data_IF_112127186701
#
_entry.id   IF_112127186701
#
_cell.length_a   1.000
_cell.length_b   1.000
_cell.length_c   1.000
_cell.angle_alpha   90.00
_cell.angle_beta   90.00
_cell.angle_gamma   90.00
#
_symmetry.space_group_name_H-M   'P 1'
#
loop_
_entity.id
_entity.type
_entity.pdbx_description
1 polymer ?
#
# COMPACT_ATOMS: atom_id res chain seq x y z
N UNK A 1 -23.40 2.28 -5.88
CA UNK A 1 -21.72 1.76 -6.30
C UNK A 1 -21.73 0.25 -5.47
N UNK A 2 -22.01 -1.04 -6.18
CA UNK A 2 -21.61 -1.97 -5.65
C UNK A 2 -19.95 -1.92 -4.92
N UNK A 3 -20.10 -2.58 -3.86
CA UNK A 3 -18.83 -2.20 -3.41
C UNK A 3 -18.60 -3.61 -3.56
N UNK A 4 -17.20 -3.54 -4.62
CA UNK A 4 -16.95 -5.37 -4.62
C UNK A 4 -15.92 -5.72 -3.67
N UNK A 5 -16.38 -6.64 -2.98
CA UNK A 5 -15.60 -7.16 -1.81
C UNK A 5 -14.43 -7.54 -1.98
N UNK A 6 -13.06 -6.98 -1.80
CA UNK A 6 -12.05 -7.68 -1.80
C UNK A 6 -11.84 -8.73 -1.18
N UNK A 7 -11.39 -9.64 -2.00
CA UNK A 7 -11.62 -11.22 -1.82
C UNK A 7 -10.21 -11.41 -1.14
N UNK A 8 -9.54 -12.72 -0.03
CA UNK A 8 -8.25 -12.53 0.49
C UNK A 8 -6.93 -12.07 -0.51
N UNK A 9 -6.88 -12.70 -1.43
CA UNK A 9 -5.76 -12.82 -2.43
C UNK A 9 -5.61 -11.18 -3.15
N UNK A 10 -6.40 -10.44 -3.24
CA UNK A 10 -6.51 -8.63 -3.21
C UNK A 10 -6.10 -8.09 -2.18
N UNK A 11 -6.64 -8.41 -1.01
CA UNK A 11 -6.33 -7.71 0.28
C UNK A 11 -4.32 -8.33 0.77
N UNK A 12 -4.18 -9.58 0.38
CA UNK A 12 -2.23 -9.75 0.48
C UNK A 12 -2.14 -8.89 -0.53
N UNK A 13 -2.60 -8.60 -1.77
CA UNK A 13 -1.70 -7.70 -2.83
C UNK A 13 -1.82 -6.45 -2.20
N UNK A 14 -2.43 -5.96 -1.80
CA UNK A 14 -2.36 -4.16 -1.37
C UNK A 14 -1.22 -4.82 -0.04
N UNK A 15 -1.40 -5.25 0.90
CA UNK A 15 -0.85 -5.40 2.56
C UNK A 15 0.43 -5.57 2.21
N UNK A 16 1.22 -6.46 0.68
CA UNK A 16 2.51 -6.95 0.90
C UNK A 16 3.39 -5.40 -0.17
N UNK A 17 2.10 -4.69 -1.41
CA UNK A 17 2.55 -3.85 -1.82
C UNK A 17 3.00 -2.13 -0.35
N UNK A 18 1.97 -2.41 0.18
CA UNK A 18 2.46 -1.35 1.43
C UNK A 18 3.67 -1.56 2.19
N UNK A 19 3.71 -2.91 2.56
CA UNK A 19 4.97 -3.43 2.99
C UNK A 19 6.24 -2.81 2.62
N UNK A 20 6.32 -3.11 1.13
CA UNK A 20 7.64 -3.47 0.59
C UNK A 20 7.36 -1.24 0.01
N UNK A 21 6.67 -0.33 0.15
CA UNK A 21 6.63 0.51 -0.20
C UNK A 21 7.39 1.32 1.05
N UNK A 22 6.83 0.83 2.17
CA UNK A 22 7.38 1.05 3.65
C UNK A 22 8.84 0.88 3.85
N UNK A 23 9.41 -0.22 3.47
CA UNK A 23 10.82 -0.76 3.54
C UNK A 23 11.63 0.16 3.00
N UNK A 24 11.05 0.45 1.39
CA UNK A 24 12.07 0.97 0.81
C UNK A 24 12.05 2.28 1.11
N UNK A 25 11.28 3.14 2.21
CA UNK A 25 11.45 4.82 2.35
C UNK A 25 12.05 4.60 3.81
N UNK A 26 11.82 3.47 4.53
CA UNK A 26 12.72 3.67 6.14
C UNK A 26 14.32 2.81 5.77
N UNK A 27 14.62 1.93 4.82
CA UNK A 27 15.60 0.83 4.91
C UNK A 27 16.63 1.41 3.37
N UNK A 28 15.90 1.71 1.79
CA UNK A 28 16.73 1.75 1.09
C UNK A 28 16.76 3.54 0.51
N UNK A 29 16.00 4.36 0.70
CA UNK A 29 16.62 5.28 0.63
C UNK A 29 17.25 5.88 1.80
N UNK A 30 18.29 7.31 0.96
CA UNK A 30 19.30 7.97 1.74
C UNK A 30 19.22 9.34 1.66
N UNK A 31 18.94 9.95 2.50
CA UNK A 31 17.96 9.81 3.44
C UNK A 31 16.61 8.94 3.57
N UNK A 32 16.93 7.98 4.97
CA UNK A 32 15.43 7.54 5.04
C UNK A 32 14.14 8.23 5.26
N UNK A 33 12.87 8.14 4.96
CA UNK A 33 11.79 9.00 4.73
C UNK A 33 10.42 8.26 5.58
N UNK A 34 9.82 8.92 6.59
CA UNK A 34 8.38 8.61 7.07
C UNK A 34 7.81 8.92 6.17
N UNK A 35 6.31 7.81 6.35
CA UNK A 35 5.16 8.07 5.93
C UNK A 35 4.34 8.78 7.08
N UNK A 36 4.29 10.23 7.34
CA UNK A 36 3.70 10.30 8.57
C UNK A 36 2.11 10.22 8.53
N UNK A 37 1.64 10.04 7.43
CA UNK A 37 -0.02 9.55 7.46
C UNK A 37 -0.29 8.63 6.83
N UNK A 38 0.10 7.14 7.43
CA UNK A 38 -0.54 6.03 6.94
C UNK A 38 -1.61 5.66 7.43
N UNK A 39 -2.91 5.89 6.95
CA UNK A 39 -4.29 5.54 6.82
C UNK A 39 -4.84 5.31 5.89
N UNK A 40 -6.17 4.63 5.48
CA UNK A 40 -6.31 3.80 4.28
C UNK A 40 -6.77 4.50 3.26
N UNK A 41 -7.16 6.10 3.70
CA UNK A 41 -7.46 6.77 2.72
C UNK A 41 -6.24 7.25 1.94
N UNK A 42 -4.92 7.04 1.92
CA UNK A 42 -3.89 7.76 1.25
C UNK A 42 -2.88 6.59 0.92
N UNK A 43 -3.63 5.05 0.73
CA UNK A 43 -3.29 3.88 0.08
C UNK A 43 -4.27 4.09 -1.04
N UNK A 44 -3.19 4.64 -1.93
CA UNK A 44 -4.15 4.35 -3.57
C UNK A 44 -4.19 2.84 -4.25
N UNK A 45 -4.97 2.43 -4.52
CA UNK A 45 -4.84 1.31 -5.51
C UNK A 45 -5.19 1.48 -7.04
N UNK A 46 -4.58 0.59 -7.83
CA UNK A 46 -4.69 0.75 -8.86
C UNK A 46 -5.67 -0.14 -9.68
N UNK A 47 -6.11 -0.29 -10.90
CA UNK A 47 -7.35 -1.21 -11.43
C UNK A 47 -7.14 -2.31 -10.99
N UNK A 48 -6.00 -3.08 -10.58
CA UNK A 48 -5.67 -4.82 -10.09
C UNK A 48 -5.55 -4.65 -8.94
N UNK A 49 -5.94 -3.67 -8.16
CA UNK A 49 -5.64 -3.80 -6.82
C UNK A 49 -4.24 -3.83 -5.86
N UNK A 50 -3.16 -3.31 -6.84
CA UNK A 50 -2.06 -2.76 -6.40
C UNK A 50 -1.90 -1.75 -5.29
N UNK A 51 -1.08 -1.78 -4.74
CA UNK A 51 -0.95 -0.29 -3.96
C UNK A 51 -0.01 0.35 -4.47
N UNK A 52 -0.15 1.53 -4.54
CA UNK A 52 0.69 3.30 -4.90
C UNK A 52 0.73 4.31 -3.84
#
# INVERSE_FOLDING_TARGET
QEVEHLDWSARMRIVMGVAYCLQYMHHDLSPPVAHPNLHSTSIYLTDDFAAK
#
